data_IF_861930965570
#
_entry.id   IF_861930965570
#
_cell.length_a   1.000
_cell.length_b   1.000
_cell.length_c   1.000
_cell.angle_alpha   90.00
_cell.angle_beta   90.00
_cell.angle_gamma   90.00
#
_symmetry.space_group_name_H-M   'P 1'
#
loop_
_entity.id
_entity.type
_entity.pdbx_description
1 polymer ?
#
# COMPACT_ATOMS: atom_id res chain seq x y z
N UNK A 1 -15.22 7.86 12.49
CA UNK A 1 -15.05 7.29 10.82
C UNK A 1 -13.49 6.37 11.79
N UNK A 2 -13.38 4.80 11.56
CA UNK A 2 -12.23 4.27 12.02
C UNK A 2 -10.91 4.96 12.18
N UNK A 3 -11.08 4.99 10.12
CA UNK A 3 -9.42 5.69 10.05
C UNK A 3 -9.11 7.08 10.87
N UNK A 4 -10.15 8.05 11.45
CA UNK A 4 -9.77 8.95 12.34
C UNK A 4 -9.30 8.83 13.38
N UNK A 5 -9.55 7.48 14.01
CA UNK A 5 -8.86 6.87 15.23
C UNK A 5 -7.74 6.15 15.60
N UNK A 6 -7.57 5.54 14.67
CA UNK A 6 -6.24 5.62 13.92
C UNK A 6 -5.06 5.83 13.77
N UNK A 7 -5.80 7.01 12.83
CA UNK A 7 -4.32 8.26 12.76
C UNK A 7 -3.92 9.07 13.87
N UNK A 8 -5.21 8.87 15.15
CA UNK A 8 -4.68 9.94 16.25
C UNK A 8 -4.00 8.92 16.82
N UNK A 9 -3.97 7.77 17.30
CA UNK A 9 -3.53 7.08 17.99
C UNK A 9 -1.53 6.84 17.20
N UNK A 10 -1.75 7.20 15.76
CA UNK A 10 -0.58 6.55 15.02
C UNK A 10 -0.01 8.16 15.45
N UNK A 11 -0.20 9.30 15.38
CA UNK A 11 -0.23 10.74 15.77
C UNK A 11 1.32 10.81 17.31
N UNK A 12 0.02 10.21 18.42
CA UNK A 12 0.69 10.13 19.48
C UNK A 12 1.78 9.22 19.60
N UNK A 13 2.17 8.13 18.99
CA UNK A 13 3.17 7.27 18.95
C UNK A 13 4.65 8.07 18.33
N UNK A 14 5.70 8.46 19.42
CA UNK A 14 7.00 8.75 18.88
C UNK A 14 7.66 7.90 18.17
N UNK A 15 7.37 6.50 17.63
CA UNK A 15 7.94 5.86 16.43
C UNK A 15 7.94 6.20 15.24
N UNK A 16 6.36 7.00 14.83
CA UNK A 16 5.44 7.30 13.97
C UNK A 16 5.72 8.58 13.61
N UNK A 17 5.86 9.25 12.23
CA UNK A 17 5.93 10.63 12.11
C UNK A 17 4.76 10.84 10.82
N UNK A 18 3.93 11.52 11.37
CA UNK A 18 2.68 11.40 10.16
C UNK A 18 3.03 12.98 9.80
N UNK A 19 2.93 13.82 8.49
CA UNK A 19 2.97 14.76 8.22
C UNK A 19 1.78 15.54 7.59
N UNK A 20 1.35 16.47 8.43
CA UNK A 20 0.00 17.08 7.93
C UNK A 20 0.15 17.67 6.18
N UNK A 21 -1.03 17.35 5.12
CA UNK A 21 -1.01 18.21 4.58
C UNK A 21 -1.08 20.00 4.24
N UNK A 22 -0.81 21.09 3.48
CA UNK A 22 -0.76 22.03 3.52
C UNK A 22 -1.38 22.59 2.47
N UNK A 23 -1.96 21.92 1.75
CA UNK A 23 -2.35 22.27 0.15
C UNK A 23 -3.60 21.07 0.39
N UNK A 24 -4.25 22.00 -0.81
CA UNK A 24 -5.44 21.36 -1.17
C UNK A 24 -4.98 19.81 -2.16
N UNK A 25 -5.54 18.72 -2.00
CA UNK A 25 -6.06 17.48 -2.62
C UNK A 25 -6.70 17.65 -3.54
N UNK A 26 -6.13 17.02 -4.61
CA UNK A 26 -7.18 16.69 -6.18
C UNK A 26 -6.59 15.45 -6.91
N UNK A 27 -7.21 14.55 -7.26
CA UNK A 27 -7.01 13.67 -7.64
C UNK A 27 -7.82 13.52 -8.97
N UNK A 28 -7.24 12.80 -9.86
CA UNK A 28 -8.20 12.58 -10.99
C UNK A 28 -8.44 10.90 -10.67
N UNK A 29 -8.11 10.23 -9.98
CA UNK A 29 -8.45 9.09 -9.82
C UNK A 29 -9.51 8.96 -8.42
N UNK A 30 -10.62 7.83 -9.30
CA UNK A 30 -11.00 7.47 -8.29
C UNK A 30 -10.62 6.86 -6.74
N UNK A 31 -10.77 7.29 -5.93
CA UNK A 31 -10.21 6.78 -4.33
C UNK A 31 -10.93 6.16 -3.32
N UNK A 32 -10.90 4.70 -2.46
CA UNK A 32 -11.37 4.70 -1.18
C UNK A 32 -11.71 5.55 -0.56
N UNK A 33 -12.87 5.69 -0.20
CA UNK A 33 -13.37 6.86 0.92
C UNK A 33 -12.14 7.20 2.59
N UNK A 34 -11.48 6.62 2.49
CA UNK A 34 -10.65 6.54 4.35
C UNK A 34 -9.12 6.58 3.61
N UNK A 35 -8.73 5.91 1.98
CA UNK A 35 -7.67 6.78 1.61
C UNK A 35 -7.70 8.34 1.08
N UNK A 36 -9.06 8.42 0.74
CA UNK A 36 -9.29 9.66 0.09
C UNK A 36 -9.37 10.92 0.86
N UNK A 37 -9.34 10.56 2.38
CA UNK A 37 -9.77 11.37 3.72
C UNK A 37 -8.38 11.17 4.24
N UNK A 38 -7.38 10.52 4.02
CA UNK A 38 -6.17 10.64 4.38
C UNK A 38 -4.92 11.51 3.37
N UNK A 39 -5.07 11.46 2.05
CA UNK A 39 -4.71 12.61 1.03
C UNK A 39 -5.04 13.49 1.45
N UNK A 40 -6.54 14.20 1.63
CA UNK A 40 -7.00 14.96 1.94
C UNK A 40 -6.63 15.51 2.82
N UNK A 41 -6.07 15.40 4.06
CA UNK A 41 -5.45 15.84 5.43
C UNK A 41 -4.01 15.53 5.38
N UNK A 42 -3.73 14.13 5.02
CA UNK A 42 -1.92 14.19 5.23
C UNK A 42 -1.44 14.06 3.93
N UNK A 43 0.05 14.25 4.20
CA UNK A 43 1.13 14.08 3.18
C UNK A 43 1.41 12.70 2.97
N UNK A 44 2.15 12.87 4.31
CA UNK A 44 2.62 11.08 4.37
C UNK A 44 2.86 10.54 5.33
N UNK A 45 2.99 9.39 5.91
CA UNK A 45 3.18 8.50 7.21
C UNK A 45 4.26 7.86 7.33
N UNK A 46 5.39 8.28 8.14
CA UNK A 46 6.04 6.80 8.89
C UNK A 46 5.78 6.49 9.88
N UNK A 47 6.08 4.94 9.61
CA UNK A 47 5.94 4.29 10.80
C UNK A 47 7.39 3.43 11.53
N UNK A 48 8.40 3.26 12.27
CA UNK A 48 8.60 2.83 12.51
C UNK A 48 10.27 2.55 12.11
N UNK A 49 10.76 3.88 11.66
CA UNK A 49 11.75 3.50 10.38
C UNK A 49 13.29 2.97 11.19
N UNK A 50 13.04 2.68 12.44
CA UNK A 50 14.38 2.61 13.08
C UNK A 50 14.30 0.91 13.22
N UNK A 51 13.35 0.58 12.61
CA UNK A 51 13.05 -0.84 12.98
C UNK A 51 12.95 -1.75 12.07
N UNK A 52 13.76 -3.09 11.96
CA UNK A 52 13.85 -3.54 10.40
C UNK A 52 12.70 -3.89 9.57
N UNK A 53 10.93 -3.58 9.55
CA UNK A 53 10.04 -3.78 9.10
C UNK A 53 9.64 -2.13 9.47
N UNK A 54 9.85 -1.35 9.17
CA UNK A 54 9.37 0.41 9.16
C UNK A 54 9.38 0.75 7.78
N UNK A 55 8.17 1.46 7.53
CA UNK A 55 7.51 1.74 6.26
C UNK A 55 7.25 3.28 6.39
N UNK A 56 7.16 3.48 5.15
CA UNK A 56 6.31 4.70 4.47
C UNK A 56 5.03 4.55 4.06
N UNK A 57 3.90 5.06 4.18
CA UNK A 57 2.83 5.57 3.57
C UNK A 57 4.11 6.30 2.70
N UNK A 58 3.21 6.43 0.95
CA UNK A 58 3.94 7.34 -0.20
C UNK A 58 3.21 8.39 0.24
N UNK A 59 3.43 10.03 -0.32
CA UNK A 59 2.64 11.11 -0.72
C UNK A 59 1.76 10.86 -1.74
N UNK A 60 0.93 11.87 -2.30
CA UNK A 60 0.34 12.05 -3.73
C UNK A 60 0.85 12.43 -4.32
N UNK A 61 2.15 12.62 -4.54
CA UNK A 61 2.59 12.90 -5.49
C UNK A 61 3.85 11.22 -5.60
N UNK A 62 3.84 10.79 -5.05
CA UNK A 62 4.49 9.01 -4.98
C UNK A 62 3.88 8.21 -5.29
N UNK A 63 2.20 8.65 -5.22
CA UNK A 63 0.95 7.86 -6.00
C UNK A 63 0.95 7.79 -7.29
N UNK A 64 2.12 6.34 -7.36
CA UNK A 64 1.89 5.71 -8.65
C UNK A 64 1.57 4.71 -9.25
N UNK A 65 1.54 4.24 -10.27
CA UNK A 65 1.03 3.06 -11.03
C UNK A 65 2.57 2.18 -10.08
N UNK A 66 2.66 1.10 -9.68
CA UNK A 66 3.55 0.37 -9.10
C UNK A 66 4.87 -0.22 -9.69
N UNK A 67 4.56 -0.69 -10.88
CA UNK A 67 5.14 -1.06 -11.70
C UNK A 67 6.34 -0.44 -12.21
N UNK A 68 5.60 1.11 -12.47
CA UNK A 68 6.66 2.12 -12.72
C UNK A 68 7.68 2.30 -11.96
N UNK A 69 6.95 2.17 -10.64
CA UNK A 69 8.05 2.38 -9.20
C UNK A 69 9.45 1.47 -9.27
N UNK A 70 8.82 0.40 -9.79
CA UNK A 70 9.53 -0.87 -9.45
C UNK A 70 10.37 -1.53 -10.91
N UNK A 71 9.99 -1.19 -12.03
CA UNK A 71 10.81 -1.33 -13.42
C UNK A 71 11.09 -0.37 -14.10
N UNK A 72 12.48 0.04 -14.63
CA UNK A 72 12.78 0.84 -15.47
C UNK A 72 11.60 0.48 -16.53
N UNK A 73 11.51 1.83 -17.25
CA UNK A 73 10.84 1.66 -18.72
C UNK A 73 11.07 1.28 -19.87
N UNK A 74 12.33 1.17 -19.87
CA UNK A 74 12.85 0.09 -21.16
C UNK A 74 13.42 -1.62 -20.30
N UNK A 75 12.90 -2.55 -19.64
CA UNK A 75 12.26 -3.21 -19.09
C UNK A 75 11.38 -4.25 -20.05
N UNK A 76 11.89 -5.36 -20.70
CA UNK A 76 11.07 -6.06 -21.24
C UNK A 76 9.92 -6.78 -20.51
N UNK A 77 9.71 -6.50 -19.01
CA UNK A 77 8.47 -6.85 -17.92
C UNK A 77 7.50 -6.30 -18.31
N UNK A 78 7.90 -4.95 -19.08
CA UNK A 78 6.67 -4.21 -19.51
C UNK A 78 5.91 -4.84 -20.84
N UNK A 79 6.62 -5.53 -21.55
CA UNK A 79 5.46 -6.68 -22.61
C UNK A 79 4.98 -7.03 -21.87
N UNK A 80 5.26 -8.11 -20.97
CA UNK A 80 4.41 -8.95 -20.02
C UNK A 80 3.68 -8.41 -19.46
N UNK A 81 3.37 -7.12 -18.73
CA UNK A 81 2.40 -6.93 -18.30
C UNK A 81 1.30 -5.89 -18.80
N UNK A 82 1.42 -6.09 -20.40
CA UNK A 82 0.46 -5.26 -21.36
C UNK A 82 -0.97 -5.89 -21.18
N UNK A 83 -1.79 -5.23 -20.25
CA UNK A 83 -3.39 -5.76 -20.50
C UNK A 83 -3.67 -6.53 -18.90
N UNK A 84 -2.10 -6.63 -18.22
CA UNK A 84 -2.54 -7.36 -17.10
C UNK A 84 -3.34 -6.19 -15.71
N UNK A 85 -3.79 -7.12 -14.92
CA UNK A 85 -4.81 -6.57 -13.69
C UNK A 85 -3.93 -5.65 -12.77
N UNK A 86 -3.04 -5.45 -12.63
CA UNK A 86 -1.80 -4.95 -12.11
C UNK A 86 -1.62 -3.48 -12.47
N UNK A 87 -1.71 -3.04 -13.71
CA UNK A 87 -1.51 -2.12 -13.86
C UNK A 87 -2.91 -0.95 -13.74
N UNK A 88 -3.46 -1.38 -13.34
CA UNK A 88 -4.95 -0.27 -11.85
C UNK A 88 -4.01 -0.61 -10.80
N UNK A 89 -2.91 -1.14 -10.20
CA UNK A 89 -2.52 -1.07 -8.63
C UNK A 89 -1.69 -0.10 -8.77
N UNK A 90 -1.45 0.70 -7.76
CA UNK A 90 -0.53 1.70 -7.68
C UNK A 90 -0.29 1.92 -6.46
N UNK A 91 1.32 2.43 -6.15
CA UNK A 91 1.73 2.56 -4.37
C UNK A 91 1.04 2.99 -3.87
N UNK A 92 0.98 2.25 -2.23
CA UNK A 92 0.76 3.18 -0.94
C UNK A 92 1.73 3.21 0.00
N UNK A 93 2.70 1.87 -0.36
CA UNK A 93 3.70 1.97 1.01
C UNK A 93 5.10 1.18 0.52
N UNK A 94 5.93 1.62 1.32
CA UNK A 94 7.47 1.50 0.74
C UNK A 94 8.27 1.12 1.87
N UNK A 95 9.11 -0.11 1.86
CA UNK A 95 10.42 0.06 2.77
C UNK A 95 11.32 -0.17 1.45
N UNK A 96 12.00 0.84 1.01
CA UNK A 96 12.99 0.90 -0.14
C UNK A 96 14.50 -0.03 0.55
N UNK A 97 14.47 -0.36 1.46
CA UNK A 97 16.18 -0.54 2.10
C UNK A 97 15.77 -2.29 1.99
N UNK A 98 14.77 -2.72 1.61
CA UNK A 98 14.50 -3.92 2.23
C UNK A 98 13.03 -4.58 0.61
N UNK A 99 13.27 -3.46 0.06
CA UNK A 99 12.59 -3.93 -1.67
C UNK A 99 11.17 -4.67 -1.04
N UNK A 100 10.77 -3.95 -0.24
CA UNK A 100 9.02 -3.86 0.41
C UNK A 100 8.15 -2.94 -0.21
N UNK A 101 6.93 -3.25 -1.29
CA UNK A 101 6.36 -2.42 -1.54
C UNK A 101 4.37 -3.14 -0.98
N UNK A 102 3.90 -1.78 -1.22
CA UNK A 102 2.57 -2.24 -1.16
C UNK A 102 1.85 -1.61 -2.42
N UNK A 103 0.67 -1.83 -2.87
CA UNK A 103 -0.21 -1.68 -3.91
C UNK A 103 -1.51 -1.88 -3.70
N UNK A 104 -2.00 -0.54 -3.92
CA UNK A 104 -3.47 -0.40 -4.12
C UNK A 104 -3.86 -0.65 -5.26
N UNK A 105 -5.14 -1.75 -4.99
CA UNK A 105 -5.86 -1.79 -6.57
C UNK A 105 -7.34 -0.79 -6.78
N UNK A 106 -7.46 0.25 -7.95
CA UNK A 106 -7.85 0.99 -7.99
C UNK A 106 -9.38 0.66 -9.32
N UNK A 107 -9.12 -0.95 -9.84
CA UNK A 107 -9.91 -1.27 -10.72
C UNK A 107 -11.27 -1.43 -9.95
N UNK A 108 -12.19 -1.76 -11.11
CA UNK A 108 -13.51 -1.97 -10.23
C UNK A 108 -13.94 -3.21 -9.33
N UNK A 109 -13.59 -4.36 -10.22
CA UNK A 109 -13.44 -5.48 -9.52
C UNK A 109 -12.51 -5.75 -7.96
N UNK A 110 -11.85 -5.10 -7.62
CA UNK A 110 -11.05 -5.18 -6.48
C UNK A 110 -10.54 -4.19 -5.60
N UNK A 111 -11.55 -3.06 -6.19
CA UNK A 111 -11.78 -1.29 -5.58
C UNK A 111 -11.05 -1.18 -4.27
N UNK A 112 -10.03 -0.80 -3.92
CA UNK A 112 -9.65 -0.25 -2.44
C UNK A 112 -8.85 -2.00 -2.06
N UNK A 113 -8.55 -2.98 -2.64
CA UNK A 113 -7.67 -4.08 -1.98
C UNK A 113 -5.93 -3.77 -2.03
N UNK A 114 -5.32 -4.65 -1.39
CA UNK A 114 -3.79 -4.21 -0.82
C UNK A 114 -3.44 -5.00 -1.06
N UNK A 115 -2.11 -5.41 -1.82
CA UNK A 115 -0.94 -6.17 -2.20
C UNK A 115 0.13 -6.11 -1.75
N UNK A 116 0.41 -7.40 -1.09
CA UNK A 116 2.02 -7.44 -1.14
C UNK A 116 2.91 -7.23 -2.65
N UNK A 117 3.50 -6.34 -2.60
CA UNK A 117 4.38 -5.92 -4.13
C UNK A 117 5.76 -6.02 -4.00
N UNK A 118 6.42 -7.02 -3.11
CA UNK A 118 7.58 -7.19 -3.54
C UNK A 118 8.15 -7.16 -4.89
N UNK A 119 9.60 -6.62 -4.76
CA UNK A 119 10.09 -6.33 -6.17
C UNK A 119 9.69 -7.51 -7.52
N UNK A 120 9.99 -9.00 -6.44
CA UNK A 120 10.63 -10.22 -7.57
C UNK A 120 8.99 -10.95 -8.01
N UNK A 121 8.31 -10.54 -6.96
CA UNK A 121 6.86 -11.12 -7.15
C UNK A 121 5.89 -10.46 -7.10
N UNK A 122 6.28 -9.49 -7.75
CA UNK A 122 5.05 -8.30 -8.01
C UNK A 122 4.13 -8.17 -9.20
N UNK A 123 3.27 -8.53 -9.36
CA UNK A 123 1.92 -8.89 -10.28
C UNK A 123 2.42 -10.72 -10.82
N UNK A 124 2.73 -12.04 -9.76
CA UNK A 124 2.65 -13.55 -10.11
C UNK A 124 1.55 -13.60 -9.24
N UNK A 125 0.93 -14.32 -10.44
CA UNK A 125 -0.13 -14.93 -9.83
C UNK A 125 0.14 -16.25 -8.13
N UNK A 126 -0.35 -16.14 -7.54
CA UNK A 126 0.03 -17.00 -6.23
C UNK A 126 0.90 -16.18 -5.34
N UNK A 127 1.73 -15.48 -5.55
CA UNK A 127 2.28 -14.54 -4.98
C UNK A 127 2.17 -12.87 -4.83
N UNK A 128 1.23 -12.35 -4.99
CA UNK A 128 -0.06 -11.39 -5.36
C UNK A 128 -1.13 -11.49 -3.80
N UNK A 129 -0.97 -11.65 -2.86
CA UNK A 129 -1.77 -11.86 -1.72
C UNK A 129 -2.06 -10.55 -0.98
N UNK A 130 -3.81 -11.00 -1.03
CA UNK A 130 -4.14 -9.57 -0.74
C UNK A 130 -4.47 -9.47 1.08
N UNK A 131 -3.28 -8.62 1.61
CA UNK A 131 -3.11 -7.90 2.73
C UNK A 131 -3.88 -7.33 3.29
N UNK A 132 -4.93 -6.86 2.63
CA UNK A 132 -5.80 -5.69 3.50
C UNK A 132 -7.19 -5.73 2.19
N UNK A 133 -8.68 -5.01 3.10
CA UNK A 133 -9.29 -4.70 1.82
C UNK A 133 -10.19 -3.02 2.35
N UNK A 134 -9.06 -2.34 3.24
CA UNK A 134 -9.08 -0.93 3.49
C UNK A 134 -8.37 -0.25 3.86
N UNK A 135 -7.76 0.87 3.43
CA UNK A 135 -6.90 1.92 3.86
C UNK A 135 -6.53 1.64 5.31
N UNK A 136 -7.77 1.89 6.11
CA UNK A 136 -7.62 1.99 7.71
C UNK A 136 -7.34 0.48 8.03
N UNK A 137 -7.86 -1.00 7.65
CA UNK A 137 -7.00 -1.92 7.73
C UNK A 137 -5.84 -1.93 7.91
N UNK A 138 -5.31 -1.76 6.63
CA UNK A 138 -3.77 -1.75 6.15
C UNK A 138 -3.21 -0.99 7.41
N UNK A 139 -3.47 0.41 7.75
CA UNK A 139 -3.01 1.10 8.83
C UNK A 139 -3.11 0.42 9.81
N UNK A 140 -4.05 -0.23 10.56
CA UNK A 140 -4.51 -0.57 12.26
C UNK A 140 -3.71 -1.89 12.52
N UNK A 141 -3.28 -2.98 11.23
CA UNK A 141 -2.66 -4.22 10.98
C UNK A 141 -1.10 -3.59 10.95
N UNK A 142 -0.50 -2.43 10.24
CA UNK A 142 1.02 -1.93 10.28
C UNK A 142 1.11 -1.04 11.54
N UNK A 143 0.35 -1.02 11.88
CA UNK A 143 0.75 0.14 13.19
C UNK A 143 0.44 -1.05 14.38
N UNK A 144 -0.14 -2.32 14.29
CA UNK A 144 -0.48 -3.22 15.47
C UNK A 144 1.08 -4.20 15.24
N UNK A 145 1.80 -4.40 14.13
CA UNK A 145 2.90 -5.05 14.08
C UNK A 145 4.38 -4.55 14.65
N UNK A 146 4.06 -2.73 15.07
CA UNK A 146 5.59 -1.93 15.23
C UNK A 146 6.67 -1.84 14.76
N UNK A 147 6.58 -2.17 13.60
CA UNK A 147 7.94 -2.36 12.55
C UNK A 147 8.57 -3.85 13.03
N UNK A 148 8.15 -5.02 13.63
CA UNK A 148 8.99 -6.20 14.26
C UNK A 148 8.91 -6.90 13.10
N UNK A 149 7.99 -7.81 12.14
CA UNK A 149 7.30 -8.05 11.44
C UNK A 149 6.13 -7.21 10.31
N UNK A 150 6.33 -8.00 9.06
CA UNK A 150 4.95 -8.00 8.03
C UNK A 150 3.76 -8.63 8.49
N UNK A 151 2.70 -8.12 8.81
CA UNK A 151 1.58 -8.86 9.90
C UNK A 151 0.81 -10.34 9.20
N UNK A 152 0.92 -9.81 7.27
CA UNK A 152 0.30 -10.74 6.72
C UNK A 152 1.48 -12.12 6.76
N UNK A 153 2.50 -12.07 7.17
CA UNK A 153 4.03 -13.36 7.08
C UNK A 153 3.19 -13.36 8.72
N UNK A 154 2.45 -13.15 9.99
CA UNK A 154 2.08 -13.67 11.23
C UNK A 154 1.08 -14.64 10.91
N UNK A 155 1.54 -16.09 12.20
CA UNK A 155 0.78 -17.10 12.03
C UNK A 155 -0.60 -16.86 12.19
N UNK A 156 -1.10 -15.72 12.81
CA UNK A 156 -2.53 -15.52 12.99
C UNK A 156 -3.19 -14.71 11.85
N UNK A 157 -2.25 -14.48 10.43
CA UNK A 157 -2.81 -13.61 9.73
C UNK A 157 -4.08 -14.62 9.09
N UNK A 158 -4.95 -14.14 8.84
CA UNK A 158 -6.40 -15.02 7.98
C UNK A 158 -5.66 -14.08 6.55
N UNK A 159 -5.54 -15.20 5.50
CA UNK A 159 -5.97 -14.67 4.36
C UNK A 159 -6.60 -14.68 3.33
N UNK A 160 -6.96 -13.56 2.87
CA UNK A 160 -7.62 -13.52 1.89
C UNK A 160 -7.78 -13.36 0.33
N UNK A 161 -6.66 -14.13 0.27
CA UNK A 161 -6.15 -14.78 -1.14
C UNK A 161 -5.60 -13.80 -1.90
N UNK A 162 -5.36 -14.22 -3.12
CA UNK A 162 -4.87 -14.30 -3.93
C UNK A 162 -5.30 -12.69 -5.09
N UNK A 163 -4.37 -12.00 -5.79
CA UNK A 163 -5.21 -10.80 -6.60
C UNK A 163 -5.86 -11.68 -7.60
N UNK A 164 -5.10 -12.83 -8.28
CA UNK A 164 -5.34 -13.57 -8.97
C UNK A 164 -6.62 -14.88 -8.97
N UNK A 165 -6.58 -14.80 -8.01
CA UNK A 165 -8.06 -15.80 -7.47
C UNK A 165 -9.05 -15.77 -8.42
N UNK A 166 -9.57 -16.66 -8.99
CA UNK A 166 -11.07 -16.39 -10.14
C UNK A 166 -10.78 -15.25 -11.34
N UNK A 167 -9.49 -14.91 -11.76
CA UNK A 167 -9.07 -14.62 -13.07
C UNK A 167 -8.62 -15.90 -13.94
N UNK A 168 -9.40 -16.01 -15.21
CA UNK A 168 -9.35 -17.18 -16.30
C UNK A 168 -8.34 -16.47 -17.33
#
# INVERSE_FOLDING_TARGET
>A
MRIIEIIKKIEQDSNCRLLKRITDFTSDLALPKDLHYFFSNYDSLQMYLDKPYGIKIVSSNEFIPTSRRLYPEDDIIWEELEGDISNEWYLIAESEQINQYISIDLSESHFGYYYDSFLETHATPGDSQIIAKSFTELLENLYSSKGEHWFWLAENFESYGDAYDGTN
#
